data_IF_645025573590
#
_entry.id   IF_645025573590
#
_cell.length_a   1.000
_cell.length_b   1.000
_cell.length_c   1.000
_cell.angle_alpha   90.00
_cell.angle_beta   90.00
_cell.angle_gamma   90.00
#
_symmetry.space_group_name_H-M   'P 1'
#
loop_
_entity.id
_entity.type
_entity.pdbx_description
1 polymer ?
#
# COMPACT_ATOMS: atom_id res chain seq x y z
N UNK A 1 22.35 0.70 21.52
CA UNK A 1 21.24 -0.04 21.48
C UNK A 1 19.87 1.16 21.67
N UNK A 2 19.29 1.87 20.25
CA UNK A 2 18.48 2.63 20.73
C UNK A 2 16.99 1.96 20.19
N UNK A 3 16.67 1.91 21.41
CA UNK A 3 14.80 1.59 21.56
C UNK A 3 14.09 2.06 20.34
N UNK A 4 13.63 1.62 19.45
CA UNK A 4 12.65 1.64 18.44
C UNK A 4 11.53 1.60 19.73
N UNK A 5 10.95 3.25 19.19
CA UNK A 5 9.64 3.35 20.06
C UNK A 5 8.75 2.26 19.02
N UNK A 6 7.79 1.77 19.96
CA UNK A 6 7.00 1.21 18.61
C UNK A 6 5.98 2.41 17.94
N UNK A 7 5.87 2.27 16.64
CA UNK A 7 4.92 3.24 16.12
C UNK A 7 3.24 2.71 16.31
N UNK A 8 2.65 3.57 17.06
CA UNK A 8 1.04 3.64 17.28
C UNK A 8 0.56 3.06 15.50
N UNK A 9 -0.82 2.35 15.76
CA UNK A 9 -1.53 2.68 14.56
C UNK A 9 -1.99 3.90 13.81
N UNK A 10 -2.19 4.96 14.46
CA UNK A 10 -2.21 6.41 14.49
C UNK A 10 -1.23 6.55 13.60
N UNK A 11 -0.11 6.94 14.49
CA UNK A 11 1.26 7.13 13.53
C UNK A 11 1.44 6.23 12.32
N UNK A 12 1.66 4.94 12.26
CA UNK A 12 1.63 3.96 10.96
C UNK A 12 0.54 4.55 9.86
N UNK A 13 -0.62 4.82 10.44
CA UNK A 13 -1.64 5.73 9.43
C UNK A 13 -1.14 6.81 8.92
N UNK A 14 -0.79 8.24 9.41
CA UNK A 14 0.15 9.00 9.27
C UNK A 14 1.46 9.25 8.18
N UNK A 15 2.42 7.92 8.63
CA UNK A 15 3.27 7.61 7.96
C UNK A 15 3.05 6.67 6.83
N UNK A 16 1.75 6.15 6.34
CA UNK A 16 1.68 5.77 5.05
C UNK A 16 1.09 6.84 4.39
N UNK A 17 -0.16 7.72 4.62
CA UNK A 17 -0.29 9.06 3.96
C UNK A 17 1.31 10.01 3.63
N UNK A 18 2.14 10.05 4.49
CA UNK A 18 3.33 10.63 3.94
C UNK A 18 4.24 9.93 2.74
N UNK A 19 4.15 8.55 3.15
CA UNK A 19 4.71 7.45 2.01
C UNK A 19 4.21 7.51 0.55
N UNK A 20 2.64 7.59 0.98
CA UNK A 20 1.94 7.65 -0.67
C UNK A 20 1.83 9.24 -1.26
N UNK A 21 2.55 10.20 -1.06
CA UNK A 21 2.94 11.50 -1.45
C UNK A 21 3.71 11.30 -2.58
N UNK A 22 3.51 12.23 -3.26
CA UNK A 22 4.80 12.31 -4.49
C UNK A 22 5.92 12.95 -4.25
N UNK A 23 5.53 13.80 -3.01
CA UNK A 23 6.53 14.66 -2.11
C UNK A 23 6.43 15.05 -0.82
N UNK A 24 7.64 16.43 -0.62
CA UNK A 24 7.27 16.38 0.97
C UNK A 24 5.92 16.88 1.08
N UNK A 25 5.70 16.86 2.32
CA UNK A 25 3.85 17.17 2.82
C UNK A 25 3.85 17.61 4.16
N UNK A 26 2.91 18.70 4.12
CA UNK A 26 3.21 19.52 5.44
C UNK A 26 1.68 19.25 6.17
N UNK A 27 1.56 19.52 6.83
CA UNK A 27 1.00 19.06 8.57
C UNK A 27 -0.96 19.18 8.26
N UNK A 28 -1.02 20.50 7.03
CA UNK A 28 -2.79 20.79 6.83
C UNK A 28 -2.90 20.22 6.02
N UNK A 29 -2.25 19.58 5.10
CA UNK A 29 -2.42 19.21 3.55
C UNK A 29 -2.77 17.43 4.07
N UNK A 30 -1.70 16.51 5.21
CA UNK A 30 -1.81 15.23 5.72
C UNK A 30 -3.51 15.43 6.47
N UNK A 31 -3.92 16.25 7.64
CA UNK A 31 -4.81 16.65 8.23
C UNK A 31 -6.05 16.41 7.18
N UNK A 32 -6.08 17.56 5.92
CA UNK A 32 -7.37 17.32 5.01
C UNK A 32 -7.32 15.80 4.49
N UNK A 33 -6.23 15.20 3.83
CA UNK A 33 -6.17 13.84 3.27
C UNK A 33 -7.06 12.86 4.04
N UNK A 34 -6.42 12.71 5.52
CA UNK A 34 -6.57 11.89 6.30
C UNK A 34 -7.97 11.79 7.71
N UNK A 35 -8.78 13.30 6.72
CA UNK A 35 -10.03 13.63 7.85
C UNK A 35 -10.12 13.86 9.24
N UNK A 36 -9.03 14.40 9.59
CA UNK A 36 -8.52 14.39 10.62
C UNK A 36 -8.01 16.24 11.45
N UNK A 37 -8.84 16.79 12.63
CA UNK A 37 -7.87 18.03 13.25
C UNK A 37 -6.60 17.99 12.66
N UNK A 38 -6.02 19.46 12.32
CA UNK A 38 -4.40 19.58 11.83
C UNK A 38 -3.77 19.45 13.11
N UNK A 39 -3.69 19.62 14.56
CA UNK A 39 -3.36 19.48 15.72
C UNK A 39 -2.74 18.35 16.21
N UNK A 40 -3.63 17.13 15.98
CA UNK A 40 -3.74 15.57 15.97
C UNK A 40 -2.58 14.64 15.19
N UNK A 41 -2.72 15.70 13.76
CA UNK A 41 -1.30 15.27 13.14
C UNK A 41 -0.24 15.62 13.18
N UNK A 42 0.25 16.77 13.95
CA UNK A 42 1.14 17.48 14.49
C UNK A 42 1.66 16.44 15.59
N UNK A 43 0.90 16.36 16.69
CA UNK A 43 1.24 15.16 17.38
C UNK A 43 1.87 14.48 17.05
N UNK A 44 1.29 13.53 16.13
CA UNK A 44 1.38 12.08 15.10
C UNK A 44 2.70 12.26 14.27
N UNK A 45 3.28 13.75 14.16
CA UNK A 45 4.34 13.87 12.96
C UNK A 45 5.44 14.53 14.09
N UNK A 46 5.77 15.04 15.66
CA UNK A 46 6.50 15.00 16.20
C UNK A 46 7.22 13.55 16.64
N UNK A 47 6.01 12.59 16.94
CA UNK A 47 6.54 11.35 17.94
C UNK A 47 6.90 10.46 16.69
N UNK A 48 7.27 10.63 15.29
CA UNK A 48 7.06 9.97 14.18
C UNK A 48 8.99 10.37 13.86
N UNK A 49 9.23 11.86 13.64
CA UNK A 49 10.21 12.14 14.06
C UNK A 49 11.38 12.10 15.07
N UNK A 50 10.37 12.17 15.99
CA UNK A 50 11.69 11.52 17.05
C UNK A 50 11.84 10.22 16.89
N UNK A 51 11.25 9.04 16.98
CA UNK A 51 11.30 8.12 15.96
C UNK A 51 12.49 7.63 15.18
N UNK A 52 12.64 8.85 14.43
CA UNK A 52 13.34 8.68 13.01
C UNK A 52 12.58 8.28 11.65
N UNK A 53 11.13 7.94 11.97
CA UNK A 53 10.67 7.53 11.01
C UNK A 53 10.73 8.57 9.35
N UNK A 54 10.38 9.58 9.79
CA UNK A 54 10.71 11.03 9.19
C UNK A 54 11.31 11.77 9.24
N UNK A 55 11.74 12.79 8.67
CA UNK A 55 12.54 14.08 8.45
C UNK A 55 11.97 15.59 8.46
N UNK A 56 12.36 16.64 8.67
CA UNK A 56 11.79 17.89 8.60
C UNK A 56 12.40 18.18 7.16
N UNK A 57 11.74 18.67 5.78
CA UNK A 57 12.40 19.03 4.40
C UNK A 57 11.90 20.75 4.77
N UNK A 58 12.94 21.74 4.64
CA UNK A 58 12.78 22.54 4.07
C UNK A 58 12.20 23.09 2.27
N UNK A 59 11.29 23.05 2.04
CA UNK A 59 10.93 23.95 1.28
C UNK A 59 11.84 25.14 1.06
N UNK A 60 11.71 24.62 -0.91
CA UNK A 60 12.78 26.20 -1.31
C UNK A 60 12.09 27.45 -0.87
N UNK A 61 13.05 28.74 -0.52
CA UNK A 61 12.31 29.69 -0.57
C UNK A 61 11.33 30.58 -1.19
N UNK A 62 9.81 30.37 -1.04
CA UNK A 62 8.90 31.13 -1.64
C UNK A 62 8.96 32.02 -1.40
N UNK A 63 8.98 33.41 -1.55
CA UNK A 63 8.34 34.84 -1.11
C UNK A 63 8.35 35.31 0.28
N UNK A 64 7.65 35.80 0.99
CA UNK A 64 7.35 36.92 2.09
C UNK A 64 6.65 35.76 2.87
N UNK A 65 7.20 35.28 3.78
CA UNK A 65 6.13 34.90 5.15
C UNK A 65 7.33 33.79 6.05
N UNK A 66 6.38 32.85 6.93
CA UNK A 66 7.34 31.49 7.76
C UNK A 66 7.11 30.76 6.64
N UNK A 67 8.27 30.10 6.03
CA UNK A 67 8.23 28.54 5.13
C UNK A 67 7.43 27.61 6.18
N UNK A 68 6.55 27.00 4.87
CA UNK A 68 5.89 25.83 5.85
C UNK A 68 6.74 24.55 5.91
N UNK A 69 6.62 24.24 7.21
CA UNK A 69 7.55 22.77 7.57
C UNK A 69 6.67 21.52 6.98
N UNK A 70 7.39 20.80 5.93
CA UNK A 70 7.09 19.79 4.76
C UNK A 70 7.68 18.85 5.70
N UNK A 71 7.16 17.31 5.27
CA UNK A 71 8.02 16.15 5.91
C UNK A 71 7.91 15.04 4.99
N UNK A 72 8.77 14.34 4.92
CA UNK A 72 9.16 13.11 4.37
C UNK A 72 9.42 12.11 4.98
N UNK A 73 9.08 10.73 4.23
CA UNK A 73 9.36 9.83 5.06
C UNK A 73 11.00 9.12 5.28
N UNK A 74 11.39 8.75 6.11
CA UNK A 74 13.07 8.35 6.09
C UNK A 74 12.98 6.19 5.63
N UNK A 75 13.64 6.24 4.77
CA UNK A 75 14.15 4.96 4.17
C UNK A 75 14.80 4.00 5.92
N UNK A 76 14.26 3.46 6.41
CA UNK A 76 15.20 2.44 7.37
C UNK A 76 16.61 1.94 6.64
N UNK A 77 17.46 1.55 7.76
CA UNK A 77 18.59 0.89 7.20
C UNK A 77 18.66 -0.55 6.84
N UNK A 78 17.42 -1.26 6.80
CA UNK A 78 17.03 -2.12 6.57
C UNK A 78 16.44 -2.67 5.34
N UNK A 79 15.85 -1.39 5.11
CA UNK A 79 14.43 -1.31 3.71
C UNK A 79 15.33 -1.25 2.47
N UNK A 80 16.38 -0.53 2.33
CA UNK A 80 17.92 -0.88 1.26
C UNK A 80 18.31 -1.96 1.19
N UNK A 81 18.74 -2.78 1.98
CA UNK A 81 18.81 -4.16 2.25
C UNK A 81 17.59 -5.27 1.83
N UNK A 82 16.59 -4.80 2.33
CA UNK A 82 15.68 -6.01 1.36
C UNK A 82 15.74 -5.85 0.47
N UNK A 83 15.75 -4.41 -0.50
CA UNK A 83 15.31 -4.16 -2.00
C UNK A 83 16.42 -4.90 -2.18
N UNK A 84 17.93 -4.78 -1.68
CA UNK A 84 18.82 -5.73 -2.74
C UNK A 84 18.61 -7.05 -2.71
N UNK A 85 18.04 -7.47 -1.62
CA UNK A 85 17.94 -8.82 -1.64
C UNK A 85 16.80 -9.39 -2.65
N UNK A 86 15.81 -8.48 -2.59
CA UNK A 86 14.61 -8.90 -3.18
C UNK A 86 15.06 -8.29 -5.05
N UNK A 87 16.13 -7.76 -5.72
CA UNK A 87 16.39 -7.60 -6.78
C UNK A 87 17.22 -9.03 -6.65
N UNK A 88 18.32 -9.76 -6.21
CA UNK A 88 19.15 -10.81 -6.79
C UNK A 88 17.56 -12.30 -7.20
N UNK A 89 16.66 -12.02 -6.11
CA UNK A 89 15.92 -13.36 -6.25
C UNK A 89 14.90 -12.89 -7.20
N UNK A 90 14.28 -11.45 -7.54
CA UNK A 90 13.54 -11.39 -8.76
C UNK A 90 14.36 -11.46 -10.09
N UNK A 91 15.76 -11.22 -9.97
CA UNK A 91 16.87 -11.31 -11.39
C UNK A 91 16.70 -13.11 -11.42
N UNK A 92 17.00 -13.82 -10.43
CA UNK A 92 17.30 -15.31 -10.76
C UNK A 92 15.79 -15.86 -11.44
N UNK A 93 14.20 -15.21 -10.62
CA UNK A 93 13.25 -15.30 -11.00
C UNK A 93 12.54 -15.39 -12.91
N UNK A 94 13.88 -14.08 -12.79
CA UNK A 94 12.81 -13.50 -14.24
C UNK A 94 13.84 -13.83 -15.35
N UNK A 95 15.00 -14.51 -15.04
CA UNK A 95 15.74 -15.48 -15.92
C UNK A 95 15.22 -17.04 -16.49
N UNK A 96 14.00 -17.32 -15.11
CA UNK A 96 13.74 -18.76 -15.26
C UNK A 96 12.38 -18.36 -16.56
N UNK A 97 12.17 -19.57 -17.16
CA UNK A 97 10.98 -19.74 -17.98
C UNK A 97 9.94 -19.84 -17.44
N UNK A 98 9.63 -20.50 -16.03
CA UNK A 98 8.19 -20.58 -15.62
C UNK A 98 8.41 -19.37 -14.50
N UNK A 99 9.33 -18.55 -14.50
CA UNK A 99 9.49 -17.31 -13.42
C UNK A 99 8.15 -16.79 -13.34
N UNK A 100 7.71 -15.91 -13.86
CA UNK A 100 6.08 -15.60 -14.06
C UNK A 100 5.27 -16.59 -13.44
N UNK A 101 4.61 -17.89 -13.48
CA UNK A 101 4.22 -18.63 -13.21
C UNK A 101 4.04 -18.82 -11.91
N UNK A 102 5.30 -18.60 -10.96
CA UNK A 102 5.89 -19.03 -9.72
C UNK A 102 5.86 -17.68 -8.99
N UNK A 103 5.76 -17.01 -9.71
CA UNK A 103 5.47 -15.68 -8.95
C UNK A 103 4.15 -15.10 -8.71
N UNK A 104 3.75 -15.72 -9.48
CA UNK A 104 1.62 -16.08 -9.33
C UNK A 104 1.23 -16.88 -8.22
N UNK A 105 2.12 -17.94 -8.29
CA UNK A 105 1.72 -19.10 -7.12
C UNK A 105 2.38 -18.69 -6.25
N UNK A 106 3.69 -17.97 -5.87
CA UNK A 106 4.32 -17.53 -4.63
C UNK A 106 2.85 -16.38 -3.68
N UNK A 107 2.59 -15.69 -4.66
CA UNK A 107 1.56 -14.48 -4.06
C UNK A 107 0.54 -15.30 -4.17
N UNK A 108 -0.27 -15.84 -4.50
CA UNK A 108 -1.46 -16.98 -4.67
C UNK A 108 -0.93 -17.31 -2.90
N UNK A 109 -0.39 -18.52 -2.78
CA UNK A 109 0.15 -19.15 -1.76
C UNK A 109 0.48 -18.12 -0.84
N UNK A 110 1.17 -16.86 -1.00
CA UNK A 110 1.13 -16.02 0.77
C UNK A 110 -0.18 -15.18 0.59
N UNK A 111 -1.28 -15.00 -0.35
CA UNK A 111 -2.64 -14.45 0.01
C UNK A 111 -3.55 -15.53 0.58
N UNK A 112 -3.29 -16.83 -0.03
CA UNK A 112 -3.92 -18.15 0.81
C UNK A 112 -3.85 -18.07 2.26
N UNK A 113 -2.37 -18.20 2.50
CA UNK A 113 -2.04 -18.11 4.52
C UNK A 113 -2.35 -16.46 5.53
N UNK A 114 -2.51 -15.05 4.30
CA UNK A 114 -2.95 -14.34 5.23
C UNK A 114 -4.12 -14.38 5.27
N UNK A 115 -4.75 -14.83 4.21
CA UNK A 115 -6.60 -14.66 4.55
C UNK A 115 -7.45 -14.96 6.16
N UNK A 116 -6.51 -15.47 6.58
CA UNK A 116 -6.81 -15.73 8.04
C UNK A 116 -6.45 -15.05 8.93
N UNK A 117 -5.35 -14.08 8.82
CA UNK A 117 -4.66 -13.25 10.20
C UNK A 117 -5.40 -12.44 10.05
N UNK A 118 -6.28 -12.09 10.86
CA UNK A 118 -7.76 -11.06 11.30
C UNK A 118 -6.93 -9.65 10.25
N UNK A 119 -7.74 -9.29 9.51
CA UNK A 119 -7.42 -7.54 9.12
C UNK A 119 -8.40 -6.69 9.93
N UNK A 120 -7.32 -6.21 11.32
CA UNK A 120 -7.99 -5.63 12.05
C UNK A 120 -8.59 -4.33 11.42
N UNK A 121 -9.54 -4.31 10.84
CA UNK A 121 -10.24 -2.97 10.38
C UNK A 121 -9.91 -1.92 9.98
N UNK A 122 -9.86 -2.38 8.23
CA UNK A 122 -9.65 -1.43 7.36
C UNK A 122 -11.04 -0.24 7.92
N UNK A 123 -10.14 1.56 8.46
CA UNK A 123 -11.91 2.54 8.59
C UNK A 123 -12.55 2.37 7.06
N UNK A 124 -13.03 1.74 6.02
CA UNK A 124 -13.74 2.71 5.46
C UNK A 124 -15.18 3.35 6.48
N UNK A 125 -15.06 4.44 5.91
CA UNK A 125 -16.29 5.61 5.86
C UNK A 125 -17.61 4.00 6.13
N UNK A 126 -18.85 4.47 7.35
CA UNK A 126 -19.63 3.63 7.65
C UNK A 126 -20.48 4.12 6.74
N UNK A 127 -20.65 3.10 5.67
CA UNK A 127 -21.80 3.60 4.63
C UNK A 127 -21.97 1.83 4.55
N UNK A 128 -23.39 1.88 4.86
CA UNK A 128 -24.56 0.91 5.15
C UNK A 128 -24.29 -0.22 3.70
N UNK A 129 -23.19 -0.72 3.04
CA UNK A 129 -23.39 -1.31 1.71
C UNK A 129 -23.09 -2.73 1.76
N UNK A 130 -23.91 -3.45 1.61
CA UNK A 130 -25.06 -4.85 2.52
C UNK A 130 -23.77 -5.78 2.12
N UNK A 131 -24.13 -7.18 2.94
CA UNK A 131 -23.37 -8.81 2.85
C UNK A 131 -22.29 -8.36 1.72
N UNK A 132 -22.92 -8.39 0.62
CA UNK A 132 -22.21 -9.08 -0.71
C UNK A 132 -21.06 -7.93 -0.94
N UNK A 133 -20.67 -7.27 0.17
CA UNK A 133 -19.26 -5.93 -0.59
C UNK A 133 -17.96 -6.85 0.58
N UNK A 134 -18.54 -7.46 1.42
CA UNK A 134 -17.22 -7.61 2.63
C UNK A 134 -16.18 -7.96 2.48
N UNK A 135 -15.94 -8.93 1.58
CA UNK A 135 -14.83 -9.72 1.09
C UNK A 135 -13.74 -9.01 -0.12
N UNK A 136 -14.82 -8.04 -0.57
CA UNK A 136 -13.88 -6.61 -1.56
C UNK A 136 -13.44 -5.99 -0.67
N UNK A 137 -14.12 -5.40 0.73
CA UNK A 137 -13.75 -4.60 1.86
C UNK A 137 -12.36 -4.81 2.57
N UNK A 138 -12.18 -6.02 2.84
CA UNK A 138 -11.34 -6.84 3.16
C UNK A 138 -10.49 -6.97 2.43
N UNK A 139 -10.40 -7.03 1.14
CA UNK A 139 -9.32 -7.27 0.09
C UNK A 139 -8.68 -5.74 0.11
N UNK A 140 -9.59 -4.46 0.02
CA UNK A 140 -8.88 -2.99 -0.02
C UNK A 140 -8.09 -3.12 1.28
N UNK A 141 -8.61 -3.49 2.58
CA UNK A 141 -8.01 -3.46 3.78
C UNK A 141 -6.53 -4.50 3.64
N UNK A 142 -6.35 -5.15 3.37
CA UNK A 142 -5.16 -6.27 2.89
C UNK A 142 -4.06 -5.13 1.88
N UNK A 143 -4.74 -4.61 1.21
CA UNK A 143 -4.07 -4.05 0.09
C UNK A 143 -3.55 -2.82 0.82
N UNK A 144 -4.53 -1.81 1.61
CA UNK A 144 -3.72 -0.68 2.55
C UNK A 144 -2.70 -0.89 3.21
N UNK A 145 -3.07 -2.00 4.16
CA UNK A 145 -2.08 -2.49 5.04
C UNK A 145 -0.22 -2.86 4.17
N UNK A 146 -0.42 -3.60 3.17
CA UNK A 146 0.82 -3.58 2.36
C UNK A 146 1.48 -2.33 1.57
N UNK A 147 0.05 -1.29 1.58
CA UNK A 147 0.80 -0.11 1.43
C UNK A 147 0.48 0.43 -0.23
N UNK A 148 -0.11 -0.07 -0.65
CA UNK A 148 -0.79 -0.09 -2.23
C UNK A 148 -2.18 1.24 -2.21
N UNK A 149 -2.15 1.61 -1.22
CA UNK A 149 -3.20 2.79 -1.21
C UNK A 149 -4.41 2.95 -2.08
N UNK A 150 -4.99 1.45 -1.77
CA UNK A 150 -6.08 0.96 -2.61
C UNK A 150 -7.09 2.30 -2.49
N UNK A 151 -8.02 2.36 -3.70
CA UNK A 151 -9.40 3.10 -3.56
C UNK A 151 -10.38 1.96 -4.46
N UNK A 152 -11.41 2.04 -4.01
CA UNK A 152 -12.57 1.21 -4.73
C UNK A 152 -13.00 2.53 -5.38
N UNK A 153 -13.30 1.84 -7.15
CA UNK A 153 -13.67 3.26 -7.89
C UNK A 153 -15.27 3.00 -8.54
N UNK A 154 -15.60 1.49 -7.90
CA UNK A 154 -16.90 1.18 -8.49
C UNK A 154 -16.97 -0.53 -8.12
N UNK A 155 -18.08 -0.91 -8.02
CA UNK A 155 -18.50 -1.81 -7.34
C UNK A 155 -17.81 -3.17 -8.02
N UNK A 156 -16.73 -3.30 -8.68
CA UNK A 156 -15.85 -4.10 -9.51
C UNK A 156 -14.56 -3.86 -9.53
N UNK A 157 -14.40 -2.76 -9.61
CA UNK A 157 -12.76 -1.87 -9.73
C UNK A 157 -11.92 -1.46 -8.34
N UNK A 158 -10.95 -1.71 -8.36
CA UNK A 158 -10.44 -1.39 -7.15
C UNK A 158 -9.18 -0.82 -7.73
N UNK A 159 -8.30 0.47 -7.70
CA UNK A 159 -7.68 1.19 -8.06
C UNK A 159 -6.28 1.34 -7.42
N UNK A 160 -5.21 1.05 -7.33
CA UNK A 160 -3.79 1.17 -6.68
C UNK A 160 -3.32 2.46 -6.71
N UNK A 161 -3.40 3.23 -5.77
CA UNK A 161 -2.28 4.52 -5.52
C UNK A 161 -0.86 4.76 -5.58
N UNK A 162 -0.87 3.91 -5.29
CA UNK A 162 0.61 3.52 -4.93
C UNK A 162 1.52 2.05 -5.13
N UNK A 163 2.67 1.65 -5.59
CA UNK A 163 3.41 0.71 -5.74
C UNK A 163 4.34 0.58 -5.24
N UNK A 164 4.29 -0.28 -3.84
CA UNK A 164 5.62 -0.22 -2.96
C UNK A 164 6.52 -0.37 -3.38
N UNK A 165 6.56 -1.39 -4.73
CA UNK A 165 7.76 -1.80 -5.23
C UNK A 165 7.93 -0.89 -6.72
N UNK A 166 7.66 0.34 -6.41
CA UNK A 166 7.88 0.78 -8.00
C UNK A 166 9.06 0.93 -8.45
N UNK A 167 10.51 1.04 -7.81
CA UNK A 167 11.57 0.99 -7.87
C UNK A 167 12.11 -0.36 -8.95
N UNK A 168 11.76 -1.28 -7.99
CA UNK A 168 11.55 -2.48 -8.54
C UNK A 168 10.90 -3.12 -10.37
N UNK A 169 9.48 -2.33 -10.09
CA UNK A 169 9.15 -2.46 -11.19
C UNK A 169 9.65 -2.67 -12.60
N UNK A 170 10.37 -1.30 -12.50
CA UNK A 170 11.58 -0.93 -13.69
C UNK A 170 12.20 -1.89 -14.45
N UNK A 171 12.61 -3.09 -14.12
CA UNK A 171 13.35 -4.00 -14.34
C UNK A 171 12.50 -5.05 -14.53
N UNK A 172 11.30 -5.72 -13.66
CA UNK A 172 11.02 -7.13 -13.31
C UNK A 172 9.31 -6.32 -12.70
N UNK A 173 8.61 -5.75 -13.90
CA UNK A 173 7.04 -5.16 -14.06
C UNK A 173 6.27 -6.16 -13.85
N UNK A 174 6.19 -7.06 -14.99
CA UNK A 174 5.67 -8.41 -15.45
C UNK A 174 5.87 -9.74 -13.82
N UNK A 175 6.70 -9.57 -13.55
CA UNK A 175 7.28 -10.84 -12.13
C UNK A 175 6.09 -10.09 -11.09
N UNK A 176 6.36 -8.47 -11.37
CA UNK A 176 6.04 -8.42 -9.52
C UNK A 176 4.35 -7.93 -10.25
N UNK A 177 4.02 -7.89 -11.18
CA UNK A 177 2.52 -7.69 -11.39
C UNK A 177 1.94 -8.86 -11.03
N UNK A 178 2.46 -10.42 -11.78
CA UNK A 178 1.87 -11.32 -11.75
C UNK A 178 1.54 -11.60 -10.74
N UNK A 179 2.89 -11.65 -9.24
CA UNK A 179 2.72 -11.88 -7.98
C UNK A 179 1.58 -11.31 -7.36
N UNK A 180 1.21 -9.83 -7.35
CA UNK A 180 0.57 -9.05 -7.13
C UNK A 180 -1.20 -9.85 -7.67
N UNK A 181 -1.52 -9.84 -8.38
CA UNK A 181 -2.31 -10.43 -9.05
C UNK A 181 -2.39 -12.17 -8.72
N UNK A 182 -1.86 -12.68 -8.28
CA UNK A 182 -1.66 -13.89 -7.66
C UNK A 182 -1.86 -13.96 -5.97
N UNK A 183 -1.42 -12.85 -5.47
CA UNK A 183 -1.82 -12.37 -3.99
C UNK A 183 -3.77 -11.86 -3.83
N UNK A 184 -3.71 -11.23 -5.23
CA UNK A 184 -5.51 -10.99 -4.42
C UNK A 184 -5.97 -12.04 -5.07
N UNK A 185 -5.70 -12.78 -5.68
CA UNK A 185 -6.72 -14.24 -5.80
C UNK A 185 -6.56 -14.94 -4.66
N UNK A 186 -5.51 -15.39 -3.98
CA UNK A 186 -5.33 -16.17 -3.25
C UNK A 186 -5.93 -15.31 -1.82
N UNK A 187 -5.71 -14.57 -1.42
CA UNK A 187 -6.76 -13.81 -0.32
C UNK A 187 -8.09 -14.07 -0.85
N UNK A 188 -8.56 -13.78 -2.25
CA UNK A 188 -10.24 -13.91 -2.03
C UNK A 188 -10.37 -15.28 -2.47
N UNK A 189 -10.08 -16.25 -2.38
CA UNK A 189 -9.89 -18.02 -2.42
C UNK A 189 -10.22 -18.16 -0.59
N UNK A 190 -8.93 -17.98 -0.42
CA UNK A 190 -9.08 -18.08 1.55
C UNK A 190 -10.42 -17.53 2.09
N UNK A 191 -10.73 -16.55 1.90
CA UNK A 191 -11.95 -15.99 2.28
C UNK A 191 -13.04 -16.70 1.57
N UNK A 192 -13.12 -17.83 0.66
CA UNK A 192 -13.94 -18.42 0.35
C UNK A 192 -14.88 -17.27 -1.08
N UNK A 193 -14.24 -15.94 -1.09
CA UNK A 193 -15.34 -15.18 -1.54
C UNK A 193 -16.02 -14.76 -3.02
N UNK A 194 -17.61 -14.46 -3.10
CA UNK A 194 -18.16 -14.96 -4.40
C UNK A 194 -17.61 -13.46 -5.30
N UNK A 195 -16.20 -13.31 -5.45
CA UNK A 195 -16.01 -12.47 -6.55
C UNK A 195 -14.03 -12.87 -6.42
N UNK A 196 -13.98 -12.52 -7.45
CA UNK A 196 -12.10 -13.32 -7.89
C UNK A 196 -11.77 -12.06 -9.08
N UNK A 197 -10.49 -11.91 -9.03
CA UNK A 197 -9.47 -10.87 -10.06
C UNK A 197 -9.75 -11.27 -11.12
N UNK A 198 -10.78 -10.88 -11.96
CA UNK A 198 -10.30 -10.71 -13.56
C UNK A 198 -8.46 -10.21 -14.27
N UNK A 199 -9.04 -9.25 -13.87
CA UNK A 199 -7.73 -8.64 -14.28
C UNK A 199 -6.79 -7.50 -13.37
N UNK A 200 -5.95 -7.62 -13.60
CA UNK A 200 -4.57 -6.45 -12.79
C UNK A 200 -4.15 -5.36 -13.96
N UNK A 201 -4.57 -4.34 -14.45
CA UNK A 201 -3.81 -3.73 -15.29
C UNK A 201 -2.97 -2.80 -14.58
N UNK A 202 -1.51 -3.02 -14.45
CA UNK A 202 -0.31 -2.13 -14.78
C UNK A 202 -0.85 -1.01 -15.03
N UNK A 203 -0.17 0.53 -14.35
CA UNK A 203 0.00 1.64 -15.00
C UNK A 203 -1.04 2.63 -15.89
N UNK A 204 -2.51 2.33 -15.70
CA UNK A 204 -3.08 3.01 -16.68
C UNK A 204 -3.10 4.22 -16.47
N UNK A 205 -2.92 4.92 -15.67
CA UNK A 205 -2.19 6.09 -15.51
C UNK A 205 -0.66 5.93 -15.11
N UNK A 206 0.46 6.89 -15.12
CA UNK A 206 1.81 6.78 -14.55
C UNK A 206 1.88 6.60 -12.96
N UNK A 207 0.65 6.39 -12.29
CA UNK A 207 1.30 6.06 -10.97
C UNK A 207 0.10 4.78 -10.47
N UNK A 208 -0.99 4.78 -11.09
CA UNK A 208 -2.04 3.68 -11.07
C UNK A 208 -2.38 2.42 -11.48
N UNK A 209 -2.33 1.59 -11.27
CA UNK A 209 -2.51 0.60 -11.18
C UNK A 209 -4.40 0.11 -11.28
N UNK A 210 -4.99 -0.69 -11.92
CA UNK A 210 -6.28 -1.19 -11.87
C UNK A 210 -6.50 -2.60 -11.79
N UNK A 211 -7.28 -2.84 -10.73
CA UNK A 211 -7.75 -4.68 -10.15
C UNK A 211 -9.50 -4.00 -10.62
N UNK A 212 -9.31 -5.13 -11.79
CA UNK A 212 -10.93 -5.29 -12.14
C UNK A 212 -10.87 -6.69 -11.50
N UNK A 213 -12.40 -6.85 -10.55
CA UNK A 213 -13.26 -8.25 -10.02
C UNK A 213 -14.24 -8.54 -10.75
N UNK A 214 -14.63 -9.80 -10.81
CA UNK A 214 -15.38 -10.61 -11.37
C UNK A 214 -16.11 -11.40 -10.53
N UNK A 215 -17.69 -11.27 -10.10
CA UNK A 215 -18.43 -12.09 -9.48
C UNK A 215 -18.54 -13.33 -9.81
N UNK A 216 -17.56 -14.17 -8.96
CA UNK A 216 -18.41 -15.65 -9.68
C UNK A 216 -19.94 -16.14 -9.56
N UNK A 217 -20.32 -16.84 -10.49
CA UNK A 217 -22.11 -17.34 -10.77
C UNK A 217 -21.57 -17.94 -9.16
N UNK A 218 -22.52 -17.81 -8.47
CA UNK A 218 -23.11 -18.69 -7.26
C UNK A 218 -23.24 -20.21 -7.92
N UNK A 219 -22.29 -20.42 -7.83
CA UNK A 219 -22.67 -22.42 -7.78
C UNK A 219 -23.45 -23.02 -6.43
#
# INVERSE_FOLDING_TARGET
>A
MTETESITRRQQRVLRAIRAAEGPTGATELARRLSVHPNTVRFHLDALEDAGAIERVAPAPAGRGRPPVLYRAVAGPGERRYEFLAGIFASQLAADEHGRARATEAGYAWGLEHADRETTGGNGDDSDDGDGDEPVRKLVGLLDDLGFAPRRADTTTVELLNCPFRETVAEHGGLICDMHAGLMRGALAGWNAPVDLAALEPFVTPTICRARLSRGDAR
#
